data_IF_726817479035
#
_entry.id   IF_726817479035
#
_cell.length_a   1.000
_cell.length_b   1.000
_cell.length_c   1.000
_cell.angle_alpha   90.00
_cell.angle_beta   90.00
_cell.angle_gamma   90.00
#
_symmetry.space_group_name_H-M   'P 1'
#
loop_
_entity.id
_entity.type
_entity.pdbx_description
1 polymer ?
#
# COMPACT_ATOMS: atom_id res chain seq x y z
N UNK A 1 -106.13 -25.84 -10.14
CA UNK A 1 -105.37 -24.46 -10.79
C UNK A 1 -105.31 -23.17 -9.82
N UNK A 2 -104.24 -23.15 -9.32
CA UNK A 2 -104.22 -22.48 -8.31
C UNK A 2 -103.68 -21.14 -9.33
N UNK A 3 -104.46 -19.93 -8.80
CA UNK A 3 -104.32 -18.37 -9.71
C UNK A 3 -103.45 -17.98 -8.98
N UNK A 4 -102.45 -17.69 -9.66
CA UNK A 4 -101.27 -16.63 -8.98
C UNK A 4 -101.56 -15.38 -8.92
N UNK A 5 -101.93 -14.56 -7.49
CA UNK A 5 -102.39 -12.99 -7.39
C UNK A 5 -101.88 -11.90 -7.81
N UNK A 6 -102.65 -11.14 -8.48
CA UNK A 6 -102.32 -10.00 -9.71
C UNK A 6 -101.14 -9.21 -8.86
N UNK A 7 -100.77 -9.48 -7.90
CA UNK A 7 -99.50 -8.49 -7.19
C UNK A 7 -98.01 -8.96 -7.57
N UNK A 8 -98.34 -10.34 -8.38
CA UNK A 8 -96.83 -11.01 -7.87
C UNK A 8 -96.18 -10.31 -9.58
N UNK A 9 -97.21 -10.06 -10.65
CA UNK A 9 -96.88 -9.52 -12.07
C UNK A 9 -96.65 -7.92 -12.28
N UNK A 10 -97.45 -7.38 -10.68
CA UNK A 10 -96.45 -5.28 -10.82
C UNK A 10 -95.19 -5.62 -10.23
N UNK A 11 -95.16 -6.41 -9.58
CA UNK A 11 -93.59 -6.07 -8.72
C UNK A 11 -92.53 -6.63 -9.63
N UNK A 12 -92.79 -7.78 -10.87
CA UNK A 12 -91.58 -8.32 -11.23
C UNK A 12 -91.39 -7.00 -12.34
N UNK A 13 -92.38 -6.10 -12.86
CA UNK A 13 -92.65 -5.17 -13.90
C UNK A 13 -91.59 -4.02 -13.17
N UNK A 14 -91.95 -3.62 -12.05
CA UNK A 14 -91.41 -2.62 -11.21
C UNK A 14 -90.06 -2.84 -10.95
N UNK A 15 -89.51 -4.02 -11.25
CA UNK A 15 -87.91 -4.72 -10.59
C UNK A 15 -87.28 -4.38 -11.81
N UNK A 16 -88.13 -4.56 -13.28
CA UNK A 16 -87.15 -4.54 -14.88
C UNK A 16 -86.94 -3.41 -15.01
N UNK A 17 -87.75 -1.84 -14.70
CA UNK A 17 -87.69 -0.80 -15.26
C UNK A 17 -86.55 0.08 -14.10
N UNK A 18 -86.69 -0.52 -12.61
CA UNK A 18 -85.64 -0.01 -12.05
C UNK A 18 -83.93 -0.15 -12.58
N UNK A 19 -83.79 -1.69 -12.58
CA UNK A 19 -82.98 -2.25 -13.00
C UNK A 19 -82.72 -1.87 -14.18
N UNK A 20 -83.05 -1.91 -15.43
CA UNK A 20 -83.14 -1.22 -17.04
C UNK A 20 -82.42 0.25 -16.87
N UNK A 21 -83.15 1.59 -15.63
CA UNK A 21 -82.40 2.76 -15.51
C UNK A 21 -80.60 2.71 -14.59
N UNK A 22 -80.76 1.82 -13.80
CA UNK A 22 -79.63 1.31 -13.49
C UNK A 22 -78.17 1.07 -14.47
N UNK A 23 -78.58 0.29 -15.03
CA UNK A 23 -78.00 -0.18 -16.42
C UNK A 23 -77.83 0.92 -17.31
N UNK A 24 -78.62 1.75 -17.58
CA UNK A 24 -78.05 2.56 -18.61
C UNK A 24 -77.37 3.53 -17.86
N UNK A 25 -77.83 4.37 -16.52
CA UNK A 25 -76.76 5.39 -16.43
C UNK A 25 -75.52 5.12 -15.75
N UNK A 26 -74.96 3.89 -15.91
CA UNK A 26 -73.49 3.29 -15.56
C UNK A 26 -72.61 3.29 -17.19
N UNK A 27 -73.14 3.42 -18.45
CA UNK A 27 -72.81 3.23 -19.80
C UNK A 27 -72.13 4.86 -19.70
N UNK A 28 -72.21 5.96 -19.09
CA UNK A 28 -71.83 7.32 -20.19
C UNK A 28 -70.67 7.65 -18.72
N UNK A 29 -69.54 7.42 -18.04
CA UNK A 29 -68.74 8.22 -17.87
C UNK A 29 -67.70 8.30 -19.22
N UNK A 30 -67.63 9.11 -19.78
CA UNK A 30 -66.14 9.04 -20.46
C UNK A 30 -65.04 9.25 -20.02
N UNK A 31 -64.34 7.70 -20.40
CA UNK A 31 -62.84 7.65 -20.05
C UNK A 31 -62.54 8.89 -19.88
N UNK A 32 -61.91 9.49 -18.71
CA UNK A 32 -61.24 10.69 -19.02
C UNK A 32 -59.93 10.10 -19.37
N UNK A 33 -58.87 10.92 -20.25
CA UNK A 33 -58.36 10.37 -21.07
C UNK A 33 -56.91 10.26 -19.83
N UNK A 34 -56.48 9.21 -19.57
CA UNK A 34 -55.45 8.42 -18.93
C UNK A 34 -53.97 9.43 -18.83
N UNK A 35 -53.91 10.67 -17.89
CA UNK A 35 -52.86 11.13 -18.04
C UNK A 35 -52.09 10.32 -18.02
N UNK A 36 -50.99 10.12 -19.27
CA UNK A 36 -49.59 9.98 -19.77
C UNK A 36 -48.97 9.53 -18.32
N UNK A 37 -48.96 8.50 -17.86
CA UNK A 37 -47.80 8.83 -16.76
C UNK A 37 -46.26 9.02 -17.73
N UNK A 38 -45.77 10.42 -17.03
CA UNK A 38 -45.44 11.13 -17.16
C UNK A 38 -44.19 9.91 -17.03
N UNK A 39 -42.60 9.75 -17.73
CA UNK A 39 -41.57 8.63 -17.35
C UNK A 39 -41.20 9.57 -16.31
N UNK A 40 -41.31 8.77 -14.88
CA UNK A 40 -40.92 9.62 -13.75
C UNK A 40 -39.05 9.24 -13.93
N UNK A 41 -38.30 10.05 -14.63
CA UNK A 41 -36.92 10.03 -15.15
C UNK A 41 -36.45 9.80 -13.60
N UNK A 42 -36.08 7.98 -13.42
CA UNK A 42 -35.68 7.50 -12.23
C UNK A 42 -34.22 8.53 -11.98
N UNK A 43 -34.35 9.07 -10.62
CA UNK A 43 -32.57 9.62 -10.59
C UNK A 43 -31.68 8.69 -10.70
N UNK A 44 -30.27 8.77 -11.66
CA UNK A 44 -29.86 7.85 -11.40
C UNK A 44 -29.34 7.29 -10.43
N UNK A 45 -29.32 5.74 -10.26
CA UNK A 45 -29.27 5.29 -9.40
C UNK A 45 -27.59 4.94 -8.67
N UNK A 46 -27.43 5.46 -7.65
CA UNK A 46 -25.86 5.67 -7.08
C UNK A 46 -25.29 3.72 -7.36
N UNK A 47 -23.91 4.10 -8.09
CA UNK A 47 -23.91 3.03 -7.76
C UNK A 47 -22.51 2.46 -6.68
N UNK A 48 -23.16 1.49 -6.30
CA UNK A 48 -22.60 0.82 -5.01
C UNK A 48 -21.50 -0.47 -5.65
N UNK A 49 -20.20 -0.77 -4.68
CA UNK A 49 -19.55 -1.60 -4.93
C UNK A 49 -18.73 -1.99 -3.76
N UNK A 50 -18.17 -3.06 -4.00
CA UNK A 50 -17.26 -3.78 -2.35
C UNK A 50 -15.65 -3.16 -2.84
N UNK A 51 -15.15 -3.00 -1.82
CA UNK A 51 -13.51 -2.31 -1.99
C UNK A 51 -13.04 -3.04 -0.07
N UNK A 52 -11.56 -2.91 -0.74
CA UNK A 52 -10.82 -3.32 0.29
C UNK A 52 -10.27 -1.92 0.94
N UNK A 53 -9.72 -1.70 2.51
CA UNK A 53 -8.93 -0.40 3.05
C UNK A 53 -7.33 -1.04 2.83
N UNK A 54 -6.63 -0.20 2.65
CA UNK A 54 -5.22 -0.49 2.31
C UNK A 54 -4.14 1.16 2.46
N UNK A 55 -3.50 0.73 2.77
CA UNK A 55 -2.31 2.24 2.78
C UNK A 55 -2.42 2.90 1.63
N UNK A 56 -2.61 4.06 1.48
CA UNK A 56 -2.25 4.75 0.43
C UNK A 56 -1.04 4.65 0.15
N UNK A 57 -0.66 4.38 -1.16
CA UNK A 57 0.85 3.73 -1.29
C UNK A 57 1.06 2.50 -1.18
N UNK A 58 2.24 1.78 -2.02
CA UNK A 58 2.30 0.57 -2.06
C UNK A 58 3.12 0.11 -0.54
N UNK A 59 2.46 -0.86 -0.25
CA UNK A 59 3.11 -1.93 0.91
C UNK A 59 4.04 -2.66 0.18
N UNK A 60 5.05 -2.37 1.00
CA UNK A 60 6.33 -2.50 0.99
C UNK A 60 6.73 -3.85 1.54
N UNK A 61 7.15 -4.64 1.28
CA UNK A 61 8.16 -6.05 1.36
C UNK A 61 9.54 -5.61 2.04
N UNK A 62 10.10 -5.36 2.89
CA UNK A 62 11.10 -5.48 2.98
C UNK A 62 12.17 -7.11 3.12
N UNK A 63 13.15 -6.87 2.99
CA UNK A 63 14.02 -7.89 2.29
C UNK A 63 15.39 -7.78 3.16
N UNK A 64 15.99 -8.29 3.71
CA UNK A 64 17.22 -8.59 4.19
C UNK A 64 18.19 -8.54 3.62
N UNK A 65 19.24 -7.89 3.80
CA UNK A 65 20.59 -8.10 2.90
C UNK A 65 21.12 -8.90 2.58
N UNK A 66 21.37 -9.19 1.37
CA UNK A 66 22.34 -10.40 0.81
C UNK A 66 23.54 -9.83 0.86
N UNK A 67 24.75 -10.40 2.07
CA UNK A 67 25.55 -9.92 2.12
C UNK A 67 26.39 -11.04 1.16
N UNK A 68 27.59 -10.93 0.51
CA UNK A 68 28.91 -11.49 -0.10
C UNK A 68 28.37 -12.78 -0.54
N UNK A 69 29.37 -13.60 0.28
CA UNK A 69 29.74 -15.09 0.57
C UNK A 69 29.16 -15.73 1.36
N UNK A 70 28.44 -15.16 2.37
CA UNK A 70 27.45 -15.25 3.36
C UNK A 70 26.10 -15.98 3.26
N UNK A 71 25.08 -15.73 2.43
CA UNK A 71 24.29 -15.53 2.34
C UNK A 71 23.04 -14.71 2.92
N UNK A 72 21.75 -15.07 3.19
CA UNK A 72 21.13 -14.24 4.12
C UNK A 72 21.50 -13.73 5.81
N UNK A 73 21.94 -12.81 5.84
CA UNK A 73 21.90 -13.08 7.60
C UNK A 73 20.97 -13.27 8.42
N UNK A 74 20.80 -13.81 9.72
CA UNK A 74 19.52 -13.97 10.40
C UNK A 74 19.30 -12.55 11.40
N UNK A 75 18.45 -12.64 11.37
CA UNK A 75 17.92 -11.29 12.56
C UNK A 75 18.41 -11.55 14.05
N UNK A 76 18.93 -10.52 14.38
CA UNK A 76 19.64 -10.25 15.39
C UNK A 76 18.81 -9.96 16.69
N UNK A 77 18.17 -8.72 16.52
CA UNK A 77 17.00 -7.67 17.09
C UNK A 77 16.15 -7.72 15.75
N UNK A 78 14.59 -7.59 16.66
CA UNK A 78 13.70 -6.89 16.14
C UNK A 78 13.31 -5.55 16.68
N UNK A 79 13.34 -4.60 16.49
CA UNK A 79 13.03 -3.33 17.12
C UNK A 79 11.72 -2.85 17.05
N UNK A 80 10.85 -3.06 16.37
CA UNK A 80 9.43 -2.85 15.97
C UNK A 80 8.15 -4.48 15.94
N UNK A 81 7.13 -4.15 16.35
CA UNK A 81 5.97 -5.15 16.23
C UNK A 81 5.08 -4.83 15.45
N UNK A 82 4.21 -5.98 15.11
CA UNK A 82 3.21 -4.97 14.26
C UNK A 82 2.35 -4.31 14.62
N UNK A 83 1.47 -3.66 14.03
CA UNK A 83 0.98 -2.33 14.29
C UNK A 83 1.39 -0.81 14.67
N UNK A 84 3.36 -1.23 15.04
CA UNK A 84 3.85 -0.22 15.22
C UNK A 84 4.23 1.30 14.24
N UNK A 85 4.13 2.43 14.86
CA UNK A 85 4.32 3.65 13.80
C UNK A 85 5.82 4.13 13.68
N UNK A 86 6.49 3.71 12.16
CA UNK A 86 7.56 3.87 11.69
C UNK A 86 7.76 5.16 11.17
N UNK A 87 8.98 5.75 10.93
CA UNK A 87 9.45 6.63 10.39
C UNK A 87 10.07 6.37 9.12
N UNK A 88 10.60 7.22 8.06
CA UNK A 88 11.71 6.85 7.13
C UNK A 88 12.61 6.84 7.79
N UNK A 89 13.91 6.24 7.58
CA UNK A 89 15.27 5.81 7.85
C UNK A 89 15.21 5.20 9.61
N UNK A 90 14.08 5.44 10.08
CA UNK A 90 14.11 4.01 11.89
C UNK A 90 15.04 2.99 11.59
N UNK A 91 15.77 2.30 12.20
CA UNK A 91 16.00 0.94 12.84
C UNK A 91 14.75 -0.18 12.59
N UNK A 92 14.65 -0.90 12.15
CA UNK A 92 13.47 -2.19 12.32
C UNK A 92 13.81 -2.94 12.78
N UNK A 93 15.33 -3.91 12.16
CA UNK A 93 15.57 -4.92 12.76
C UNK A 93 17.62 -4.57 12.82
N UNK A 94 17.74 -5.80 13.12
CA UNK A 94 19.45 -5.65 13.19
C UNK A 94 19.94 -7.64 12.83
N UNK A 95 20.48 -7.50 12.22
CA UNK A 95 21.05 -8.30 11.59
C UNK A 95 22.52 -8.55 12.30
N UNK A 96 22.99 -10.35 12.62
CA UNK A 96 23.98 -11.31 13.21
C UNK A 96 25.31 -11.10 12.52
N UNK A 97 25.51 -10.70 11.12
CA UNK A 97 26.45 -9.73 10.83
C UNK A 97 26.99 -8.41 11.17
N UNK A 98 26.42 -7.79 11.62
CA UNK A 98 27.00 -6.52 12.60
C UNK A 98 27.76 -6.49 13.52
N UNK A 99 28.53 -7.19 14.35
CA UNK A 99 29.42 -7.49 15.64
C UNK A 99 30.53 -7.58 14.81
N UNK A 100 30.47 -8.80 13.72
CA UNK A 100 31.96 -9.36 12.92
C UNK A 100 32.14 -8.05 11.77
N UNK A 101 31.57 -7.05 11.16
CA UNK A 101 31.60 -5.74 10.24
C UNK A 101 32.14 -5.20 11.36
N UNK A 102 31.54 -4.94 12.69
CA UNK A 102 32.15 -3.78 13.61
C UNK A 102 33.91 -4.41 13.96
N UNK A 103 34.14 -5.34 14.26
CA UNK A 103 35.39 -5.89 14.38
C UNK A 103 36.22 -5.88 13.13
N UNK A 104 36.14 -6.07 11.94
CA UNK A 104 36.63 -5.77 10.55
C UNK A 104 36.71 -4.44 10.26
N UNK A 105 35.88 -3.33 10.77
CA UNK A 105 36.13 -2.04 10.41
C UNK A 105 37.62 -1.65 11.45
N UNK A 106 37.17 -1.75 13.38
CA UNK A 106 38.44 -1.68 13.82
C UNK A 106 39.58 -2.22 14.14
N UNK A 107 39.85 -3.31 12.84
CA UNK A 107 41.45 -3.89 12.50
C UNK A 107 41.70 -3.43 11.39
N UNK A 108 41.03 -2.75 10.25
CA UNK A 108 41.34 -2.04 9.04
C UNK A 108 41.68 -0.93 9.93
N UNK A 109 41.07 0.20 10.69
CA UNK A 109 41.23 0.99 11.35
C UNK A 109 42.91 0.83 12.19
N UNK A 110 42.97 0.16 12.95
CA UNK A 110 44.26 -0.19 13.66
C UNK A 110 45.42 -0.10 12.22
N UNK A 111 45.21 -0.76 11.26
CA UNK A 111 46.17 -1.06 10.08
C UNK A 111 45.90 0.46 9.26
N UNK A 112 45.26 1.26 8.95
CA UNK A 112 45.70 2.72 9.03
C UNK A 112 46.46 3.40 9.77
N UNK A 113 46.24 3.30 11.07
CA UNK A 113 46.79 3.97 11.57
C UNK A 113 48.54 3.60 11.47
N UNK A 114 48.76 2.29 11.80
CA UNK A 114 49.92 1.40 11.53
C UNK A 114 50.97 2.40 10.28
N UNK A 115 49.96 2.17 9.05
CA UNK A 115 50.31 2.56 7.80
C UNK A 115 50.88 3.89 7.44
N UNK A 116 49.93 4.89 8.28
CA UNK A 116 50.13 6.24 8.64
C UNK A 116 51.20 7.15 9.60
N UNK A 117 51.95 5.66 10.03
CA UNK A 117 52.79 5.77 10.83
C UNK A 117 54.15 6.13 10.12
N UNK A 118 54.08 4.52 9.11
CA UNK A 118 55.22 4.34 8.59
C UNK A 118 55.28 5.17 7.25
N UNK A 119 53.98 5.77 6.65
CA UNK A 119 54.22 6.88 5.82
C UNK A 119 55.16 8.31 6.30
N UNK A 120 54.77 8.33 7.66
CA UNK A 120 55.48 9.41 8.57
C UNK A 120 56.83 9.77 8.56
N UNK A 121 57.32 7.87 8.80
CA UNK A 121 58.65 7.61 9.36
C UNK A 121 59.28 7.80 7.90
N UNK A 122 58.78 7.05 6.78
CA UNK A 122 59.21 7.48 5.45
C UNK A 122 59.74 8.42 4.67
N UNK A 123 58.83 9.41 4.83
CA UNK A 123 58.68 10.82 4.36
C UNK A 123 60.30 11.71 5.35
N UNK A 124 59.88 10.97 6.51
CA UNK A 124 61.45 11.69 6.96
C UNK A 124 62.95 11.17 6.55
N UNK A 125 62.60 9.94 6.27
CA UNK A 125 63.41 9.04 5.67
C UNK A 125 63.69 9.90 3.97
N UNK A 126 62.68 9.89 3.30
CA UNK A 126 63.05 10.67 1.98
C UNK A 126 63.98 12.00 1.91
N UNK A 127 62.98 12.76 3.23
CA UNK A 127 63.81 14.16 3.35
C UNK A 127 65.32 14.17 3.76
N UNK A 128 65.91 13.49 4.51
CA UNK A 128 67.63 12.94 4.91
C UNK A 128 67.93 12.52 3.60
N UNK A 129 67.86 11.72 2.78
CA UNK A 129 68.24 11.42 1.56
C UNK A 129 68.27 12.08 0.68
N UNK A 130 67.33 13.33 1.01
CA UNK A 130 67.35 14.38 -0.39
C UNK A 130 68.43 14.88 -0.25
N UNK A 131 68.48 15.65 0.87
CA UNK A 131 69.40 16.41 1.29
C UNK A 131 70.76 15.57 1.51
N UNK A 132 71.39 14.82 1.84
CA UNK A 132 72.61 13.34 1.26
C UNK A 132 72.78 13.82 -0.40
N UNK A 133 71.82 13.48 -0.48
CA UNK A 133 72.30 13.16 -2.12
C UNK A 133 72.48 14.59 -3.23
N UNK A 134 72.08 15.44 -2.49
CA UNK A 134 72.24 17.06 -3.28
C UNK A 134 73.61 17.25 -3.08
N UNK A 135 73.67 17.18 -1.84
CA UNK A 135 75.85 17.74 -1.45
C UNK A 135 76.80 16.07 -1.77
N UNK A 136 76.38 15.04 -2.84
CA UNK A 136 77.06 14.08 -2.85
C UNK A 136 77.33 13.06 -1.61
N UNK A 137 76.66 13.08 -0.85
CA UNK A 137 77.04 11.89 0.44
C UNK A 137 76.15 10.75 0.51
N UNK A 138 75.34 11.19 -0.37
CA UNK A 138 74.17 9.66 -0.66
C UNK A 138 74.25 9.23 -2.29
N UNK A 139 73.85 8.10 -3.14
CA UNK A 139 74.27 8.42 -4.50
C UNK A 139 72.17 8.66 -4.92
N UNK A 140 71.92 8.65 -5.71
CA UNK A 140 70.71 9.11 -6.17
C UNK A 140 70.17 8.36 -6.49
N UNK A 141 70.22 7.04 -6.64
CA UNK A 141 69.79 6.01 -6.49
C UNK A 141 68.86 5.68 -5.43
N UNK A 142 69.54 6.22 -4.14
CA UNK A 142 69.43 5.45 -2.96
C UNK A 142 67.86 6.33 -2.70
N UNK A 143 68.03 7.49 -2.97
CA UNK A 143 66.94 8.77 -2.36
C UNK A 143 65.66 8.20 -3.74
N UNK A 144 65.85 7.78 -4.84
CA UNK A 144 64.66 7.62 -5.81
C UNK A 144 64.27 6.23 -4.78
N UNK A 145 65.09 5.24 -4.94
CA UNK A 145 64.53 3.80 -4.05
C UNK A 145 63.21 4.39 -2.64
N UNK A 146 63.90 5.49 -2.43
CA UNK A 146 63.07 5.68 -0.70
C UNK A 146 61.89 6.21 -1.29
N UNK A 147 61.76 6.84 -2.35
CA UNK A 147 60.50 7.71 -2.88
C UNK A 147 59.41 7.01 -3.49
N UNK A 148 59.87 5.90 -4.04
CA UNK A 148 59.21 4.84 -4.19
C UNK A 148 58.96 3.89 -3.42
N UNK A 149 59.67 3.79 -2.11
CA UNK A 149 59.19 3.30 -0.98
C UNK A 149 58.15 4.01 -0.42
N UNK A 150 58.03 4.73 -0.49
CA UNK A 150 57.06 6.27 0.36
C UNK A 150 55.92 6.32 -0.65
N UNK A 151 56.13 6.04 -1.75
CA UNK A 151 55.11 5.86 -2.96
C UNK A 151 53.98 4.65 -2.82
N UNK A 152 54.74 3.59 -2.31
CA UNK A 152 53.95 2.28 -1.73
C UNK A 152 53.03 2.44 -0.51
N UNK A 153 54.06 2.69 0.43
CA UNK A 153 52.76 3.09 1.68
C UNK A 153 51.40 4.19 1.60
N UNK A 154 52.05 4.90 0.60
CA UNK A 154 51.17 6.05 0.56
C UNK A 154 49.56 5.24 0.01
N UNK A 155 50.32 4.50 -1.09
CA UNK A 155 48.96 3.74 -2.29
C UNK A 155 48.26 2.35 -0.87
N UNK A 156 49.27 1.74 -0.32
CA UNK A 156 48.53 0.60 0.65
C UNK A 156 47.21 1.66 1.59
N UNK A 157 47.91 3.09 2.12
CA UNK A 157 46.83 3.82 2.88
C UNK A 157 45.61 4.25 2.46
N UNK A 158 46.02 4.41 1.02
CA UNK A 158 44.59 4.60 0.05
C UNK A 158 43.37 3.05 -0.43
N UNK A 159 44.66 2.18 0.09
CA UNK A 159 43.43 1.35 -0.06
C UNK A 159 43.02 0.36 1.33
N UNK A 160 43.78 0.89 2.28
CA UNK A 160 42.56 0.59 3.44
C UNK A 160 41.87 1.60 3.83
N UNK A 161 41.89 2.38 3.24
CA UNK A 161 40.32 3.59 3.45
C UNK A 161 39.73 3.37 2.22
N UNK A 162 39.82 2.85 1.41
CA UNK A 162 38.58 2.00 0.73
C UNK A 162 38.02 0.88 1.32
N UNK A 163 39.03 -0.26 2.07
CA UNK A 163 38.24 -1.12 2.22
C UNK A 163 37.62 -0.67 3.28
N UNK A 164 38.28 0.51 4.01
CA UNK A 164 37.21 0.83 5.57
C UNK A 164 35.88 1.25 5.10
N UNK A 165 35.88 1.88 4.18
CA UNK A 165 34.61 2.51 3.40
C UNK A 165 33.80 1.56 2.94
N UNK A 166 34.33 0.16 2.33
CA UNK A 166 33.32 -0.69 1.74
C UNK A 166 32.59 -1.26 2.85
N UNK A 167 33.39 -1.75 4.31
CA UNK A 167 32.85 -2.26 5.36
C UNK A 167 31.96 -1.44 6.52
N UNK A 168 32.40 0.06 5.82
CA UNK A 168 31.75 0.79 6.50
C UNK A 168 29.43 0.78 5.65
N UNK A 169 29.19 0.47 4.43
CA UNK A 169 28.35 0.28 3.91
C UNK A 169 27.74 -0.89 4.15
N UNK A 170 28.79 -2.11 4.44
CA UNK A 170 28.17 -3.67 4.73
C UNK A 170 27.73 -3.07 6.27
N UNK A 171 27.99 -2.04 6.92
CA UNK A 171 27.79 -2.00 8.41
C UNK A 171 26.07 -0.99 8.48
N UNK A 172 26.24 -0.53 7.53
CA UNK A 172 24.61 0.14 7.24
C UNK A 172 23.66 -0.46 6.72
N UNK A 173 24.46 -1.56 5.82
CA UNK A 173 23.26 -2.84 5.69
C UNK A 173 23.00 -3.95 7.01
N UNK A 174 23.90 -3.61 7.72
CA UNK A 174 23.55 -4.59 9.05
C UNK A 174 22.67 -4.34 9.49
N UNK A 175 21.21 -3.04 9.42
CA UNK A 175 20.61 -2.94 9.90
C UNK A 175 19.26 -3.00 8.45
N UNK A 176 18.49 -3.00 8.67
CA UNK A 176 16.76 -2.72 8.19
C UNK A 176 16.19 -1.17 8.75
N UNK A 177 16.45 -1.15 7.50
CA UNK A 177 15.86 1.09 7.78
C UNK A 177 14.50 0.70 7.40
N UNK A 178 13.23 1.95 7.86
CA UNK A 178 12.35 1.59 6.97
C UNK A 178 12.04 2.79 6.16
N UNK A 179 12.13 2.60 4.57
CA UNK A 179 12.14 3.24 3.35
C UNK A 179 11.07 4.82 3.05
N UNK A 180 10.11 4.61 4.16
CA UNK A 180 8.76 5.34 4.59
C UNK A 180 8.26 5.68 6.16
N UNK A 181 7.59 6.41 5.66
CA UNK A 181 6.56 6.74 6.81
C UNK A 181 5.57 6.23 7.19
N UNK A 182 5.03 5.25 7.67
CA UNK A 182 3.77 4.54 8.17
C UNK A 182 3.92 3.25 8.81
N UNK A 183 3.38 2.00 9.19
CA UNK A 183 2.87 1.53 10.34
C UNK A 183 3.59 -0.11 9.58
N UNK A 184 4.16 -0.85 10.26
CA UNK A 184 4.39 -2.42 10.43
C UNK A 184 3.35 -3.08 10.25
N UNK A 185 2.64 -3.49 8.92
CA UNK A 185 1.68 -4.06 8.46
C UNK A 185 1.90 -5.77 9.69
N UNK A 186 3.18 -6.50 8.69
CA UNK A 186 2.98 -8.31 9.36
C UNK A 186 4.79 -7.91 9.60
N UNK A 187 4.85 -8.97 10.34
CA UNK A 187 6.42 -9.54 10.28
C UNK A 187 6.25 -11.26 10.13
N UNK A 188 7.26 -11.22 9.14
CA UNK A 188 7.39 -12.09 8.51
C UNK A 188 8.38 -13.62 8.72
N UNK A 189 9.39 -12.79 9.58
CA UNK A 189 10.54 -13.36 10.14
C UNK A 189 11.29 -12.76 11.51
N UNK A 190 11.63 -14.22 12.45
CA UNK A 190 11.41 -13.70 13.98
C UNK A 190 12.88 -13.47 14.12
N UNK A 191 13.26 -12.66 15.49
CA UNK A 191 14.80 -13.28 15.90
C UNK A 191 15.20 -14.45 15.46
N UNK A 192 16.55 -14.71 15.22
CA UNK A 192 16.97 -16.03 15.34
C UNK A 192 16.83 -16.68 13.29
N UNK A 193 15.76 -16.25 12.98
CA UNK A 193 15.76 -16.73 11.77
C UNK A 193 16.05 -16.36 10.48
N UNK A 194 16.63 -16.66 9.47
CA UNK A 194 16.90 -16.22 8.11
C UNK A 194 15.77 -15.97 7.44
N UNK A 195 15.93 -14.78 7.14
CA UNK A 195 14.35 -14.43 5.91
C UNK A 195 14.41 -15.18 4.53
N UNK A 196 13.53 -15.66 4.58
CA UNK A 196 13.29 -16.02 3.12
C UNK A 196 12.81 -15.45 1.72
N UNK A 197 11.62 -15.90 1.07
CA UNK A 197 10.96 -14.72 0.06
C UNK A 197 10.06 -14.11 0.11
N UNK A 198 9.90 -14.11 1.62
CA UNK A 198 8.47 -13.44 2.52
C UNK A 198 9.58 -11.93 2.49
N UNK A 199 10.73 -11.98 3.10
CA UNK A 199 11.23 -11.43 3.50
C UNK A 199 11.59 -11.16 4.78
N UNK A 200 11.33 -10.10 5.66
CA UNK A 200 11.82 -9.88 7.17
C UNK A 200 10.14 -9.50 7.54
N UNK A 201 10.03 -8.44 6.69
CA UNK A 201 8.20 -7.44 7.58
C UNK A 201 7.89 -6.59 5.70
N UNK A 202 6.64 -6.83 6.47
CA UNK A 202 5.79 -5.59 5.64
C UNK A 202 5.66 -4.21 6.12
N UNK A 203 5.27 -3.28 5.46
CA UNK A 203 5.55 -1.90 6.09
C UNK A 203 4.24 -0.86 4.79
N UNK A 204 3.34 -0.45 5.69
CA UNK A 204 2.45 0.33 4.73
C UNK A 204 2.27 1.83 4.96
N UNK A 205 2.01 2.93 4.12
CA UNK A 205 1.90 4.50 4.13
C UNK A 205 0.41 4.71 5.49
N UNK A 206 0.36 4.20 6.11
CA UNK A 206 -0.72 4.58 6.79
C UNK A 206 -1.21 5.64 7.46
N UNK A 207 -0.60 6.52 6.97
CA UNK A 207 -1.31 8.25 7.22
C UNK A 207 -1.81 8.89 6.28
N UNK A 208 -1.95 8.19 5.45
CA UNK A 208 -2.95 8.38 4.55
C UNK A 208 -3.55 6.62 3.41
N UNK A 209 -4.63 6.83 4.51
CA UNK A 209 -5.42 5.40 3.90
C UNK A 209 -6.35 5.70 2.38
N UNK A 210 -6.49 4.39 1.38
CA UNK A 210 -7.49 4.53 0.33
C UNK A 210 -8.46 3.46 0.30
N UNK A 211 -9.01 3.17 -0.27
CA UNK A 211 -10.18 2.09 -0.64
C UNK A 211 -9.68 1.48 -2.09
N UNK A 212 -9.20 0.26 -2.27
CA UNK A 212 -9.13 -0.50 -3.39
C UNK A 212 -11.18 -0.81 -4.08
N UNK A 213 -11.86 -0.22 -4.66
CA UNK A 213 -12.74 -0.46 -5.25
C UNK A 213 -12.97 -1.23 -6.30
N UNK A 214 -13.45 -2.48 -6.07
CA UNK A 214 -13.92 -3.30 -7.38
C UNK A 214 -15.52 -3.04 -7.74
N UNK A 215 -15.35 -1.87 -9.53
CA UNK A 215 -16.49 -1.54 -10.03
C UNK A 215 -16.79 -2.70 -11.18
N UNK A 216 -18.13 -3.44 -10.99
CA UNK A 216 -18.26 -3.97 -12.33
C UNK A 216 -18.50 -3.17 -13.74
N UNK A 217 -17.59 -3.66 -14.86
CA UNK A 217 -17.35 -2.92 -16.09
C UNK A 217 -18.52 -2.19 -16.49
N UNK A 218 -20.01 -2.79 -15.74
CA UNK A 218 -21.18 -2.25 -16.63
C UNK A 218 -21.44 -0.96 -15.90
N UNK A 219 -21.04 -0.47 -15.44
CA UNK A 219 -20.84 1.31 -14.03
C UNK A 219 -19.88 1.62 -14.45
N UNK A 220 -18.65 1.46 -14.63
CA UNK A 220 -17.71 2.09 -14.83
C UNK A 220 -17.78 3.55 -15.53
N UNK A 221 -18.83 3.58 -16.39
CA UNK A 221 -19.28 4.35 -17.18
C UNK A 221 -19.94 5.90 -16.55
N UNK A 222 -20.15 4.97 -15.69
CA UNK A 222 -20.93 6.47 -14.25
C UNK A 222 -20.03 6.64 -13.31
N UNK A 223 -18.81 6.20 -13.07
CA UNK A 223 -17.83 6.79 -12.38
C UNK A 223 -16.46 7.37 -13.12
N UNK A 224 -16.27 8.77 -12.52
CA UNK A 224 -15.10 9.81 -12.57
C UNK A 224 -14.49 9.78 -11.71
N UNK A 225 -13.22 10.27 -12.33
CA UNK A 225 -11.65 11.16 -11.14
C UNK A 225 -12.35 12.22 -10.69
N UNK A 226 -12.41 12.00 -9.57
CA UNK A 226 -12.42 13.46 -8.44
C UNK A 226 -13.74 13.30 -7.95
N UNK A 227 -14.67 12.31 -8.08
CA UNK A 227 -16.06 11.89 -7.82
C UNK A 227 -16.13 11.92 -6.03
N UNK A 228 -16.77 12.11 -5.31
CA UNK A 228 -17.26 11.96 -4.36
C UNK A 228 -17.68 10.94 -4.04
N UNK A 229 -17.13 9.94 -2.92
CA UNK A 229 -17.86 8.50 -2.62
C UNK A 229 -17.59 8.94 -0.91
N UNK A 230 -18.52 7.57 -0.56
CA UNK A 230 -18.73 7.55 1.08
C UNK A 230 -18.87 6.23 1.14
N UNK A 231 -18.04 5.37 2.13
CA UNK A 231 -17.21 4.39 2.16
C UNK A 231 -18.38 3.55 4.17
N UNK A 232 -18.70 2.58 3.51
CA UNK A 232 -19.42 1.53 5.17
C UNK A 232 -18.83 0.64 5.42
N UNK A 233 -18.31 0.03 6.50
CA UNK A 233 -17.94 -1.21 6.12
C UNK A 233 -18.86 -2.20 6.35
N UNK A 234 -18.68 -3.50 5.56
CA UNK A 234 -19.30 -4.28 5.17
C UNK A 234 -19.80 -5.33 6.79
N UNK A 235 -19.10 -5.70 7.25
CA UNK A 235 -19.02 -6.48 8.60
C UNK A 235 -18.58 -5.49 10.09
N UNK A 236 -19.12 -4.30 9.91
CA UNK A 236 -19.10 -3.42 11.29
C UNK A 236 -17.56 -3.15 11.96
N UNK A 237 -16.46 -3.37 11.12
CA UNK A 237 -15.14 -3.11 11.69
C UNK A 237 -15.28 -1.89 11.76
N UNK A 238 -15.99 -0.49 11.60
CA UNK A 238 -15.84 0.95 11.70
C UNK A 238 -17.52 0.85 11.93
N UNK A 239 -18.04 2.57 13.03
CA UNK A 239 -19.20 2.97 13.01
C UNK A 239 -19.20 4.25 12.18
N UNK A 240 -19.97 4.24 11.44
CA UNK A 240 -20.92 5.24 10.55
C UNK A 240 -20.19 5.02 9.45
N UNK A 241 -20.03 6.41 8.89
CA UNK A 241 -19.18 6.42 7.22
C UNK A 241 -18.00 7.06 7.46
N UNK A 242 -17.50 6.57 6.03
CA UNK A 242 -15.85 7.12 5.32
C UNK A 242 -16.15 7.74 4.43
N UNK A 243 -15.38 8.99 4.30
CA UNK A 243 -15.95 10.08 3.25
C UNK A 243 -14.01 9.74 2.63
N UNK A 244 -14.36 10.00 1.06
CA UNK A 244 -13.20 9.57 0.21
C UNK A 244 -13.61 10.71 -1.43
N UNK A 245 -12.45 10.33 -2.28
CA UNK A 245 -12.84 10.80 -3.64
C UNK A 245 -12.30 10.03 -3.95
N UNK A 246 -12.47 9.69 -5.77
CA UNK A 246 -12.04 8.70 -6.60
C UNK A 246 -10.37 9.54 -7.22
N UNK A 247 -9.49 8.78 -6.94
CA UNK A 247 -8.62 9.60 -7.36
C UNK A 247 -7.50 8.71 -8.59
N UNK A 248 -8.12 7.32 -8.86
CA UNK A 248 -7.58 6.87 -10.36
C UNK A 248 -8.79 5.44 -10.74
N UNK A 249 -8.72 5.44 -11.43
CA UNK A 249 -9.61 4.29 -12.54
C UNK A 249 -8.49 2.94 -13.28
N UNK A 250 -8.04 2.20 -12.48
CA UNK A 250 -7.18 1.28 -13.31
C UNK A 250 -7.57 1.17 -14.86
N UNK A 251 -7.15 1.16 -15.95
CA UNK A 251 -7.56 0.89 -17.06
C UNK A 251 -7.26 -0.20 -17.45
N UNK A 252 -7.88 -1.48 -16.28
CA UNK A 252 -7.24 -2.69 -16.84
C UNK A 252 -9.04 -3.81 -16.01
N UNK A 253 -9.08 -4.63 -17.51
CA UNK A 253 -10.42 -5.46 -16.46
C UNK A 253 -9.96 -6.69 -15.73
N UNK A 254 -10.32 -6.68 -14.79
CA UNK A 254 -9.80 -8.22 -14.09
C UNK A 254 -10.87 -9.11 -13.93
N UNK A 255 -10.39 -10.23 -13.32
CA UNK A 255 -11.51 -10.85 -12.28
C UNK A 255 -11.40 -10.67 -10.66
N UNK A 256 -12.48 -10.61 -10.60
CA UNK A 256 -13.01 -9.95 -9.03
C UNK A 256 -12.11 -10.54 -7.94
N UNK A 257 -11.46 -10.21 -6.85
CA UNK A 257 -10.16 -10.54 -5.85
C UNK A 257 -11.35 -10.22 -5.13
N UNK A 258 -11.85 -9.06 -4.65
CA UNK A 258 -12.72 -8.88 -3.23
C UNK A 258 -14.17 -9.42 -2.83
N UNK A 259 -14.28 -10.95 -2.40
CA UNK A 259 -15.22 -11.86 -2.47
C UNK A 259 -16.51 -11.02 -1.45
N UNK A 260 -17.51 -11.26 -1.83
CA UNK A 260 -18.71 -10.55 -1.22
C UNK A 260 -18.76 -11.49 -0.01
N UNK A 261 -19.31 -11.36 1.40
CA UNK A 261 -19.89 -12.17 2.10
C UNK A 261 -21.22 -12.90 1.86
N UNK A 262 -21.84 -12.52 0.71
CA UNK A 262 -23.02 -13.40 0.02
C UNK A 262 -22.57 -14.26 -0.63
N UNK A 263 -22.79 -15.57 -0.22
CA UNK A 263 -22.80 -16.51 -1.49
C UNK A 263 -23.59 -16.69 -2.76
N UNK A 264 -24.19 -15.53 -2.91
CA UNK A 264 -25.31 -15.85 -4.22
C UNK A 264 -24.02 -14.69 -5.06
N UNK A 265 -22.99 -14.19 -4.61
CA UNK A 265 -22.53 -12.79 -5.36
C UNK A 265 -21.45 -13.94 -6.72
N UNK A 266 -21.40 -13.18 -7.99
CA UNK A 266 -21.15 -13.59 -9.34
C UNK A 266 -19.25 -13.22 -8.60
N UNK A 267 -18.56 -14.72 -8.70
CA UNK A 267 -17.10 -15.02 -8.89
C UNK A 267 -16.38 -14.56 -9.81
N UNK A 268 -16.97 -14.82 -10.70
CA UNK A 268 -16.61 -14.80 -12.47
C UNK A 268 -16.52 -13.22 -13.09
N UNK A 269 -17.31 -12.44 -12.02
CA UNK A 269 -17.54 -11.02 -12.58
C UNK A 269 -16.27 -10.21 -12.81
N UNK A 270 -16.49 -9.60 -14.23
CA UNK A 270 -14.97 -8.91 -14.52
C UNK A 270 -15.53 -7.09 -13.50
N UNK A 271 -14.30 -7.28 -13.41
CA UNK A 271 -14.05 -5.82 -12.61
C UNK A 271 -12.96 -4.82 -12.80
N UNK A 272 -13.41 -3.37 -12.28
CA UNK A 272 -12.33 -2.70 -12.81
C UNK A 272 -11.62 -1.97 -11.13
N UNK A 273 -10.60 -1.73 -11.27
CA UNK A 273 -10.31 -1.66 -9.70
C UNK A 273 -9.82 -0.01 -9.92
N UNK A 274 -11.04 0.60 -8.66
CA UNK A 274 -11.03 1.93 -8.45
C UNK A 274 -10.35 2.49 -7.64
N UNK A 275 -9.33 3.02 -7.17
CA UNK A 275 -8.51 3.95 -5.96
C UNK A 275 -9.22 4.74 -5.51
N UNK A 276 -9.90 4.80 -4.16
CA UNK A 276 -10.63 6.03 -3.90
C UNK A 276 -9.65 6.62 -2.70
N UNK A 277 -8.85 7.45 -2.21
CA UNK A 277 -8.12 8.52 -1.17
C UNK A 277 -9.59 8.49 -0.01
N UNK A 278 -9.37 8.35 0.78
CA UNK A 278 -9.99 8.95 2.10
C UNK A 278 -9.23 10.22 2.34
N UNK A 279 -10.58 10.82 3.10
CA UNK A 279 -10.35 12.31 3.72
C UNK A 279 -9.37 12.14 5.32
N UNK A 280 -8.18 13.04 5.41
CA UNK A 280 -7.67 12.94 6.50
C UNK A 280 -8.64 12.53 7.67
N UNK A 281 -9.28 12.92 8.15
CA UNK A 281 -10.04 12.60 9.27
C UNK A 281 -10.58 10.80 9.03
N UNK A 282 -11.39 10.54 7.86
CA UNK A 282 -11.25 9.11 7.57
C UNK A 282 -10.22 8.72 7.69
N UNK A 283 -8.96 8.66 7.29
CA UNK A 283 -8.23 7.73 7.16
C UNK A 283 -7.93 7.63 8.92
N UNK A 284 -7.63 8.77 9.49
CA UNK A 284 -7.15 8.27 10.88
C UNK A 284 -7.79 7.29 11.62
N UNK A 285 -9.55 7.18 11.43
CA UNK A 285 -9.99 6.38 12.04
C UNK A 285 -9.97 4.99 11.85
N UNK A 286 -9.04 4.78 10.22
CA UNK A 286 -9.20 3.45 10.09
C UNK A 286 -7.73 3.07 9.33
N UNK A 287 -6.59 3.93 10.47
CA UNK A 287 -5.12 3.57 9.82
C UNK A 287 -4.62 1.90 10.47
N UNK A 288 -5.48 1.20 11.37
CA UNK A 288 -4.93 -0.05 11.65
C UNK A 288 -6.08 -1.06 10.77
N UNK A 289 -6.91 -0.68 10.15
CA UNK A 289 -7.73 -1.42 9.50
C UNK A 289 -7.63 -1.85 7.91
N UNK A 290 -6.24 -2.00 7.93
CA UNK A 290 -5.70 -2.75 6.64
C UNK A 290 -6.21 -3.56 5.92
N UNK A 291 -6.70 -3.78 5.12
CA UNK A 291 -7.70 -5.55 4.47
C UNK A 291 -9.32 -5.27 4.79
N UNK A 292 -9.69 -4.24 5.78
CA UNK A 292 -10.98 -4.27 6.01
C UNK A 292 -12.04 -4.11 4.52
N UNK A 293 -12.93 -5.14 4.68
CA UNK A 293 -14.46 -4.98 3.66
C UNK A 293 -14.60 -3.61 3.78
N UNK A 294 -15.45 -3.03 2.73
CA UNK A 294 -16.21 -1.74 2.74
C UNK A 294 -16.74 -2.11 1.41
N UNK A 295 -18.26 -1.66 1.65
CA UNK A 295 -19.10 -1.24 0.69
C UNK A 295 -18.67 0.54 0.10
N UNK A 296 -18.11 0.78 -1.34
CA UNK A 296 -18.14 2.19 -1.66
C UNK A 296 -19.49 2.90 -2.80
N UNK A 297 -20.05 3.65 -2.17
CA UNK A 297 -21.62 4.16 -2.50
C UNK A 297 -20.91 5.62 -3.51
N UNK A 298 -20.86 5.51 -4.74
CA UNK A 298 -20.41 6.68 -5.45
C UNK A 298 -21.41 8.06 -5.62
N UNK A 299 -21.39 8.88 -5.46
CA UNK A 299 -22.42 10.24 -5.36
C UNK A 299 -22.58 10.31 -6.74
N UNK A 300 -24.20 10.34 -7.11
CA UNK A 300 -24.24 11.33 -8.46
C UNK A 300 -23.52 12.26 -8.51
N UNK A 301 -22.80 12.70 -9.77
CA UNK A 301 -22.12 13.89 -10.58
C UNK A 301 -23.54 14.94 -10.55
#
# INVERSE_FOLDING_TARGET
MKQLPLWVLVGVLGAAVVGAGVWITRRSTPDAPAAAAVPSVRAPEAVAALGQLKPAGEVRRLAAPVSGFGGTPRIADLLVKEGDQIRKGQPLAIFDSRPQIEAEIAEVDAQIQSTALEVKLQEREVSRFAVAAKVGAAAMVVYEEKQDELRRFQREGVELIAKRRSLETDLADSELLSPINGVVLKIHSRVGERPGNDGVMEVGASQAMEALVEVYESDINRISVGQPVTLTSENGGFKGTLEGRVERITPQVRQRKVLSTDPTGDADARVIEVDVVLSPESAQRVTQLSGLKVIARFKTP
#
